data_IF_231795851644
#
_entry.id   IF_231795851644
#
_cell.length_a   1.000
_cell.length_b   1.000
_cell.length_c   1.000
_cell.angle_alpha   90.00
_cell.angle_beta   90.00
_cell.angle_gamma   90.00
#
_symmetry.space_group_name_H-M   'P 1'
#
loop_
_entity.id
_entity.type
_entity.pdbx_description
1 polymer ?
#
# COMPACT_ATOMS: atom_id res chain seq x y z
N UNK A 1 0.95 -15.66 10.96
CA UNK A 1 -0.04 -15.78 10.04
C UNK A 1 -0.48 -14.81 9.15
N UNK A 2 0.23 -15.56 7.80
CA UNK A 2 -0.38 -14.13 6.36
C UNK A 2 -2.26 -14.31 6.69
N UNK A 3 -1.73 -12.89 6.45
CA UNK A 3 -3.56 -12.51 6.47
C UNK A 3 -4.02 -12.74 5.10
N UNK A 4 -5.42 -13.29 5.15
CA UNK A 4 -5.75 -12.81 3.88
C UNK A 4 -5.97 -12.01 2.82
N UNK A 5 -6.01 -10.45 3.96
CA UNK A 5 -5.82 -9.41 3.13
C UNK A 5 -4.53 -9.17 2.57
N UNK A 6 -3.39 -9.97 2.99
CA UNK A 6 -2.19 -9.43 2.35
C UNK A 6 -2.25 -10.56 1.05
N UNK A 7 -2.45 -11.72 1.20
CA UNK A 7 -2.97 -12.36 0.00
C UNK A 7 -3.72 -11.77 -1.41
N UNK A 8 -4.91 -11.33 -1.15
CA UNK A 8 -5.79 -10.52 -1.71
C UNK A 8 -4.97 -9.50 -2.17
N UNK A 9 -4.11 -8.34 -1.62
CA UNK A 9 -3.49 -7.40 -2.48
C UNK A 9 -2.15 -8.26 -3.00
N UNK A 10 -1.60 -9.01 -2.84
CA UNK A 10 -0.91 -9.51 -3.93
C UNK A 10 -1.59 -10.18 -5.13
N UNK A 11 -2.72 -10.85 -5.14
CA UNK A 11 -3.58 -11.07 -6.65
C UNK A 11 -4.08 -9.81 -7.27
N UNK A 12 -3.95 -8.55 -6.22
CA UNK A 12 -4.28 -7.74 -7.08
C UNK A 12 -3.21 -7.05 -7.84
N UNK A 13 -2.10 -6.98 -7.06
CA UNK A 13 -1.00 -6.75 -7.78
C UNK A 13 -1.01 -7.39 -9.02
N UNK A 14 -1.24 -8.58 -8.83
CA UNK A 14 -0.95 -9.97 -10.07
C UNK A 14 -2.17 -9.44 -11.39
N UNK A 15 -3.17 -9.22 -10.57
CA UNK A 15 -4.16 -8.90 -11.85
C UNK A 15 -4.01 -7.73 -12.67
N UNK A 16 -3.72 -6.50 -11.98
CA UNK A 16 -2.97 -5.35 -12.31
C UNK A 16 -1.58 -5.29 -13.60
N UNK A 17 -1.10 -6.07 -12.88
CA UNK A 17 0.28 -6.15 -13.87
C UNK A 17 -0.05 -7.06 -14.70
N UNK A 18 -1.04 -7.76 -15.46
CA UNK A 18 -1.52 -8.78 -16.35
C UNK A 18 -2.25 -8.16 -17.49
N UNK A 19 -3.34 -7.17 -16.49
CA UNK A 19 -4.19 -6.07 -17.61
C UNK A 19 -3.33 -4.83 -17.88
N UNK A 20 -1.94 -4.60 -17.37
CA UNK A 20 -0.87 -3.68 -18.20
C UNK A 20 -0.53 -4.60 -19.48
N UNK A 21 -0.01 -5.31 -19.12
CA UNK A 21 0.37 -6.44 -20.32
C UNK A 21 -0.59 -6.34 -22.11
N UNK A 22 -1.87 -6.48 -21.16
CA UNK A 22 -2.50 -6.47 -21.83
C UNK A 22 -3.11 -4.75 -22.83
N UNK A 23 -2.70 -4.29 -22.27
CA UNK A 23 -2.42 -2.74 -22.32
C UNK A 23 -1.83 -2.36 -23.53
N UNK A 24 -0.28 -2.63 -22.64
CA UNK A 24 0.64 -2.94 -24.24
C UNK A 24 1.14 -3.71 -25.40
N UNK A 25 0.44 -4.46 -25.52
CA UNK A 25 0.06 -5.87 -26.22
C UNK A 25 -1.44 -4.69 -27.23
N UNK A 26 -2.26 -4.34 -26.83
CA UNK A 26 -2.99 -3.56 -27.72
C UNK A 26 -2.16 -2.59 -28.25
N UNK A 27 -1.38 -1.83 -27.80
CA UNK A 27 -1.33 -0.98 -28.00
C UNK A 27 -0.10 -0.57 -28.93
N UNK A 28 1.14 -1.84 -28.98
CA UNK A 28 1.51 -2.47 -30.13
C UNK A 28 0.62 -2.86 -31.28
N UNK A 29 -0.13 -3.28 -31.06
CA UNK A 29 -1.28 -4.05 -32.16
C UNK A 29 -2.13 -2.57 -33.31
N UNK A 30 -1.60 -1.11 -32.76
CA UNK A 30 -2.56 0.02 -33.34
C UNK A 30 -3.91 0.06 -32.58
N UNK A 31 -4.21 -0.52 -31.49
CA UNK A 31 -5.94 -0.76 -31.04
C UNK A 31 -5.52 -0.38 -30.07
N UNK A 32 -6.42 0.43 -29.01
CA UNK A 32 -6.42 0.95 -27.71
C UNK A 32 -7.41 -0.20 -26.92
N UNK A 33 -7.16 -0.99 -25.78
CA UNK A 33 -7.74 -1.56 -24.85
C UNK A 33 -8.65 -0.36 -23.80
N UNK A 34 -9.93 -0.65 -23.90
CA UNK A 34 -10.70 0.69 -23.19
C UNK A 34 -10.87 1.81 -23.21
N UNK A 35 -10.17 2.02 -24.33
CA UNK A 35 -9.69 3.51 -24.20
C UNK A 35 -8.31 3.92 -23.45
N UNK A 36 -8.21 3.46 -23.17
CA UNK A 36 -6.37 4.08 -22.56
C UNK A 36 -5.16 2.89 -23.23
N UNK A 37 -4.34 3.84 -22.95
CA UNK A 37 -2.81 4.03 -24.51
C UNK A 37 -1.67 3.97 -23.21
N UNK A 38 -0.90 3.44 -23.19
CA UNK A 38 0.61 3.74 -22.62
C UNK A 38 1.00 4.86 -23.25
N UNK A 39 1.42 6.20 -22.12
CA UNK A 39 1.85 7.45 -22.14
C UNK A 39 3.68 7.25 -22.80
N UNK A 40 4.26 6.02 -22.63
CA UNK A 40 5.32 6.18 -23.49
C UNK A 40 5.41 4.23 -23.67
N UNK A 41 5.28 3.40 -24.20
CA UNK A 41 5.82 1.86 -24.69
C UNK A 41 6.90 1.73 -24.09
N UNK A 42 7.96 2.52 -24.36
CA UNK A 42 8.99 2.06 -24.11
C UNK A 42 9.39 1.77 -22.42
N UNK A 43 8.65 3.41 -22.16
CA UNK A 43 8.76 2.71 -20.42
C UNK A 43 7.69 2.05 -20.00
N UNK A 44 6.53 1.69 -20.10
CA UNK A 44 5.67 0.97 -19.94
C UNK A 44 6.07 -0.28 -19.85
N UNK A 45 7.12 -0.58 -20.61
CA UNK A 45 7.97 -2.19 -21.14
C UNK A 45 8.74 -2.09 -19.50
N UNK A 46 9.38 -1.25 -19.63
CA UNK A 46 10.29 -1.36 -18.48
C UNK A 46 9.92 -1.13 -16.98
N UNK A 47 8.51 -0.37 -16.81
CA UNK A 47 8.00 -0.39 -15.53
C UNK A 47 7.41 -1.91 -15.42
N UNK A 48 6.91 -2.97 -16.58
CA UNK A 48 6.44 -3.77 -16.42
C UNK A 48 7.15 -5.20 -15.74
N UNK A 49 8.82 -4.98 -16.22
CA UNK A 49 9.56 -5.47 -15.74
C UNK A 49 10.07 -5.69 -14.12
N UNK A 50 10.39 -4.13 -13.89
CA UNK A 50 10.41 -3.59 -12.66
C UNK A 50 9.34 -3.67 -11.81
N UNK A 51 8.08 -4.13 -11.71
CA UNK A 51 7.05 -4.29 -10.96
C UNK A 51 7.60 -5.92 -10.97
N UNK A 52 7.52 -6.88 -11.46
CA UNK A 52 8.04 -8.58 -11.88
C UNK A 52 8.75 -8.23 -9.94
N UNK A 53 10.49 -7.23 -10.38
CA UNK A 53 11.10 -7.67 -9.25
C UNK A 53 10.50 -6.95 -8.19
N UNK A 54 9.42 -5.73 -8.18
CA UNK A 54 9.33 -5.53 -6.84
C UNK A 54 8.21 -6.91 -6.07
N UNK A 55 7.69 -7.07 -6.93
CA UNK A 55 6.11 -8.41 -6.58
C UNK A 55 7.05 -9.40 -5.91
N UNK A 56 8.13 -9.87 -6.34
CA UNK A 56 9.43 -10.86 -5.36
C UNK A 56 9.24 -10.61 -4.17
N UNK A 57 10.18 -9.12 -3.90
CA UNK A 57 10.67 -8.75 -2.96
C UNK A 57 9.71 -8.55 -1.48
N UNK A 58 8.30 -8.08 -2.24
CA UNK A 58 6.99 -7.86 -1.71
C UNK A 58 6.62 -9.31 -1.26
N UNK A 59 6.83 -10.03 -1.82
CA UNK A 59 6.10 -11.81 -1.43
C UNK A 59 7.53 -12.14 -0.60
N UNK A 60 8.51 -11.83 -0.33
CA UNK A 60 9.39 -11.80 0.51
C UNK A 60 9.31 -11.40 1.75
N UNK A 61 8.28 -10.06 1.76
CA UNK A 61 8.05 -9.19 2.82
C UNK A 61 9.30 -8.41 3.18
N UNK A 62 9.91 -7.62 1.97
CA UNK A 62 10.68 -6.84 2.09
C UNK A 62 10.33 -5.72 1.98
N UNK A 63 10.15 -4.29 2.54
CA UNK A 63 9.76 -2.84 3.40
C UNK A 63 10.17 -2.55 1.46
N UNK A 64 11.44 -2.25 0.60
CA UNK A 64 12.10 -1.67 -0.03
C UNK A 64 11.57 -2.45 -1.58
N UNK A 65 10.82 -3.69 -1.45
CA UNK A 65 10.24 -3.87 -2.49
C UNK A 65 8.62 -2.92 -2.63
N UNK A 66 8.42 -2.76 -1.41
CA UNK A 66 6.59 -1.90 -1.48
C UNK A 66 7.36 -0.49 -2.02
N UNK A 67 8.20 0.04 -1.74
CA UNK A 67 9.30 1.50 -1.67
C UNK A 67 9.67 1.48 -2.74
N UNK A 68 9.87 0.93 -3.32
CA UNK A 68 10.33 1.22 -5.16
C UNK A 68 9.07 0.52 -5.93
N UNK A 69 7.83 -0.21 -5.45
CA UNK A 69 6.99 0.06 -6.47
C UNK A 69 5.77 0.99 -6.35
N UNK A 70 5.74 1.57 -5.13
CA UNK A 70 5.43 3.02 -5.10
C UNK A 70 6.07 3.97 -5.74
N UNK A 71 7.09 4.31 -5.45
CA UNK A 71 8.10 5.42 -6.42
C UNK A 71 8.06 5.82 -8.14
N UNK A 72 8.34 3.98 -8.35
CA UNK A 72 8.02 3.57 -9.75
C UNK A 72 7.10 3.88 -10.20
N UNK A 73 5.57 3.77 -9.61
CA UNK A 73 4.03 4.10 -9.95
C UNK A 73 4.15 5.13 -9.91
N UNK A 74 4.13 5.60 -8.34
CA UNK A 74 3.80 7.29 -8.37
C UNK A 74 4.49 8.31 -9.52
N UNK A 75 6.17 7.79 -9.59
CA UNK A 75 6.40 8.62 -10.90
C UNK A 75 5.28 8.22 -12.13
N UNK A 76 4.96 7.33 -12.50
CA UNK A 76 4.62 7.27 -13.94
C UNK A 76 3.29 7.59 -14.11
N UNK A 77 2.57 7.04 -13.16
CA UNK A 77 0.56 7.65 -13.08
C UNK A 77 0.78 8.75 -12.69
N UNK A 78 1.54 9.38 -11.42
CA UNK A 78 1.55 10.91 -11.11
C UNK A 78 1.38 11.73 -12.15
N UNK A 79 2.63 11.21 -13.06
CA UNK A 79 2.06 12.47 -14.02
C UNK A 79 0.99 12.81 -14.98
N UNK A 80 0.47 11.12 -15.59
CA UNK A 80 -1.15 11.16 -16.13
C UNK A 80 -2.07 11.55 -15.31
N UNK A 81 -2.16 11.66 -13.89
CA UNK A 81 -2.95 12.04 -13.29
C UNK A 81 -2.80 13.83 -13.21
N UNK A 82 -1.74 14.36 -12.89
CA UNK A 82 -1.52 15.77 -12.95
C UNK A 82 -1.88 16.35 -13.80
N UNK A 83 -1.50 15.89 -15.36
CA UNK A 83 -1.95 15.94 -16.81
C UNK A 83 -3.37 16.46 -16.91
N UNK A 84 -4.44 15.18 -16.66
CA UNK A 84 -5.67 14.69 -16.63
C UNK A 84 -6.40 15.71 -15.58
N UNK A 85 -5.95 16.01 -14.78
CA UNK A 85 -6.26 16.86 -13.49
C UNK A 85 -6.42 18.33 -14.31
N UNK A 86 -5.19 18.59 -15.13
CA UNK A 86 -5.32 20.19 -15.44
C UNK A 86 -5.97 20.41 -17.03
N UNK A 87 -6.38 19.05 -17.64
CA UNK A 87 -7.44 19.27 -18.64
C UNK A 87 -8.78 19.23 -17.46
N UNK A 88 -8.87 18.58 -16.91
CA UNK A 88 -9.92 18.48 -15.92
C UNK A 88 -10.33 20.23 -15.86
N UNK A 89 -9.38 20.81 -15.13
CA UNK A 89 -9.89 22.26 -15.01
C UNK A 89 -10.20 23.21 -15.88
N UNK A 90 -9.78 23.04 -17.13
CA UNK A 90 -10.38 24.13 -18.07
C UNK A 90 -11.45 22.95 -19.26
N UNK A 91 -11.09 22.09 -19.14
CA UNK A 91 -12.13 21.54 -19.88
C UNK A 91 -12.52 20.10 -19.90
N UNK A 92 -13.92 19.55 -20.10
CA UNK A 92 -14.40 18.55 -19.38
C UNK A 92 -13.57 17.14 -20.29
N UNK A 93 -13.41 16.35 -19.51
CA UNK A 93 -12.56 14.83 -20.08
C UNK A 93 -13.32 14.32 -20.86
N UNK A 94 -12.68 13.55 -22.08
CA UNK A 94 -13.64 12.99 -22.49
C UNK A 94 -13.48 11.30 -21.89
N UNK A 95 -14.72 10.23 -22.56
CA UNK A 95 -14.76 9.47 -21.87
C UNK A 95 -13.40 7.85 -21.62
N UNK A 96 -12.71 8.31 -22.54
CA UNK A 96 -11.86 7.46 -22.55
C UNK A 96 -10.28 8.19 -21.69
N UNK A 97 -10.50 9.80 -21.79
CA UNK A 97 -9.24 10.22 -20.48
C UNK A 97 -9.91 9.92 -19.19
N UNK A 98 -11.35 9.62 -18.76
CA UNK A 98 -12.03 9.46 -18.02
C UNK A 98 -11.51 8.04 -17.12
N UNK A 99 -11.52 6.71 -18.22
CA UNK A 99 -11.25 5.79 -17.38
C UNK A 99 -9.45 5.58 -17.68
N UNK A 100 -9.14 6.14 -18.48
CA UNK A 100 -7.34 5.88 -18.27
C UNK A 100 -7.18 6.76 -16.85
N UNK A 101 -8.00 7.93 -16.53
CA UNK A 101 -7.77 8.70 -15.32
C UNK A 101 -7.76 7.88 -13.71
N UNK A 102 -9.01 7.15 -13.96
CA UNK A 102 -9.24 6.06 -12.70
C UNK A 102 -8.50 4.58 -12.82
N UNK A 103 -7.89 4.32 -13.93
CA UNK A 103 -6.77 3.39 -14.51
C UNK A 103 -5.43 3.69 -13.63
N UNK A 104 -5.27 4.75 -13.63
CA UNK A 104 -3.94 5.82 -12.98
C UNK A 104 -3.97 5.80 -11.53
N UNK A 105 -5.37 6.48 -11.16
CA UNK A 105 -5.30 6.46 -9.76
C UNK A 105 -5.53 5.15 -9.01
N UNK A 106 -6.08 4.05 -9.78
CA UNK A 106 -5.80 2.68 -8.81
C UNK A 106 -4.16 2.12 -9.11
N UNK A 107 -3.38 2.59 -9.95
CA UNK A 107 -2.05 2.54 -10.16
C UNK A 107 -1.20 3.02 -9.37
N UNK A 108 -1.47 3.99 -8.36
CA UNK A 108 -1.13 4.50 -7.28
C UNK A 108 -1.48 4.25 -5.25
N UNK A 109 -2.60 4.02 -5.82
CA UNK A 109 -3.56 3.44 -4.36
C UNK A 109 -3.08 2.17 -4.37
N UNK A 110 -3.21 1.14 -5.51
CA UNK A 110 -2.67 0.11 -4.80
C UNK A 110 -1.27 -0.52 -4.12
N UNK A 111 -0.06 0.20 -5.12
CA UNK A 111 1.22 0.54 -3.97
C UNK A 111 1.40 0.68 -2.82
N UNK A 112 0.15 1.85 -2.50
CA UNK A 112 0.32 2.59 -1.19
C UNK A 112 -0.34 1.50 -0.28
N UNK A 113 -1.54 0.86 -0.63
CA UNK A 113 -1.95 -0.06 0.11
C UNK A 113 -1.20 -1.11 0.51
N UNK A 114 -0.15 -2.04 -0.26
CA UNK A 114 1.08 -2.84 -0.42
C UNK A 114 1.83 -2.49 0.76
N UNK A 115 2.62 -1.25 0.63
CA UNK A 115 3.45 -0.13 1.54
C UNK A 115 2.46 -0.11 3.51
N UNK A 116 1.35 -0.09 3.64
CA UNK A 116 0.75 0.06 4.88
C UNK A 116 0.30 -1.15 4.97
N UNK A 117 0.24 -2.30 4.38
CA UNK A 117 -0.07 -3.45 4.13
C UNK A 117 1.15 -4.34 5.68
N UNK A 118 2.57 -4.06 4.38
CA UNK A 118 3.67 -4.37 5.31
C UNK A 118 4.36 -3.44 6.36
N UNK A 119 4.00 -2.11 6.31
CA UNK A 119 4.24 -1.66 8.02
C UNK A 119 3.72 -2.13 8.92
N UNK A 120 1.97 -2.17 8.86
CA UNK A 120 1.30 -2.51 10.20
C UNK A 120 1.65 -4.24 10.11
N UNK A 121 2.04 -5.05 9.27
CA UNK A 121 2.86 -6.33 9.46
C UNK A 121 4.03 -6.15 10.35
N UNK A 122 4.90 -4.97 9.94
CA UNK A 122 6.14 -4.56 10.51
C UNK A 122 6.07 -4.47 12.19
N UNK A 123 5.46 -3.30 12.30
CA UNK A 123 4.86 -3.01 13.63
C UNK A 123 4.27 -3.82 14.37
N UNK A 124 2.83 -4.61 13.80
CA UNK A 124 2.79 -5.69 14.77
C UNK A 124 4.00 -6.67 15.55
N UNK A 125 4.96 -7.12 14.62
CA UNK A 125 6.17 -8.15 14.91
C UNK A 125 6.90 -7.28 16.07
N UNK A 126 7.06 -5.70 15.78
CA UNK A 126 7.99 -4.97 16.72
C UNK A 126 7.36 -4.57 18.41
N UNK A 127 5.83 -4.82 18.17
CA UNK A 127 4.86 -4.69 19.32
C UNK A 127 3.73 -5.41 19.06
N UNK A 128 4.46 -6.96 19.49
CA UNK A 128 3.92 -8.50 20.10
C UNK A 128 2.22 -7.85 21.07
N UNK A 129 1.15 -8.58 20.48
CA UNK A 129 0.39 -8.36 21.90
C UNK A 129 -0.39 -9.64 21.99
N UNK A 130 -0.58 -10.22 23.21
CA UNK A 130 -1.64 -11.66 23.20
C UNK A 130 -2.27 -11.00 24.41
N UNK A 131 -3.32 -11.66 23.43
CA UNK A 131 -5.19 -11.31 23.64
C UNK A 131 -5.22 -11.90 25.28
N UNK A 132 -4.51 -12.93 25.38
CA UNK A 132 -4.94 -13.56 26.86
C UNK A 132 -4.36 -13.27 27.68
N UNK A 133 -3.26 -12.51 27.56
CA UNK A 133 -2.46 -11.81 28.78
C UNK A 133 -2.61 -10.20 28.89
N UNK A 134 -2.47 -9.76 27.68
CA UNK A 134 -2.23 -8.38 27.76
C UNK A 134 -3.77 -7.51 28.35
N UNK A 135 -4.94 -8.25 28.12
CA UNK A 135 -6.41 -8.06 29.11
C UNK A 135 -5.85 -7.68 30.71
N UNK A 136 -5.21 -8.75 31.25
CA UNK A 136 -4.78 -8.44 32.46
C UNK A 136 -3.88 -7.15 33.00
N UNK A 137 -2.99 -7.15 31.89
CA UNK A 137 -1.41 -6.20 32.11
C UNK A 137 -1.87 -4.78 31.71
N UNK A 138 -3.01 -4.55 30.86
CA UNK A 138 -3.07 -3.43 30.30
C UNK A 138 -4.43 -2.56 30.76
N UNK A 139 -4.95 -3.35 31.95
CA UNK A 139 -6.05 -2.65 32.82
C UNK A 139 -5.91 -1.85 34.08
N UNK A 140 -6.11 -0.22 33.94
CA UNK A 140 -5.95 0.25 34.69
C UNK A 140 -6.41 -0.04 36.26
N UNK A 141 -8.02 -0.53 35.70
CA UNK A 141 -8.76 -0.83 36.97
C UNK A 141 -8.40 -2.25 38.01
N UNK A 142 -7.19 -3.03 37.30
CA UNK A 142 -6.27 -4.12 37.72
C UNK A 142 -5.12 -3.71 38.65
N UNK A 143 -4.91 -2.17 37.56
CA UNK A 143 -3.13 -1.55 38.58
C UNK A 143 -3.62 -1.82 39.91
N UNK A 144 -2.83 -1.99 40.25
CA UNK A 144 -2.75 -2.02 42.07
C UNK A 144 -2.51 -0.66 42.59
N UNK A 145 -3.99 -0.52 43.41
CA UNK A 145 -4.22 1.03 43.42
C UNK A 145 -3.31 0.79 45.17
N UNK A 146 -2.52 1.83 44.87
CA UNK A 146 -1.62 2.25 46.04
C UNK A 146 -2.11 2.77 47.43
N UNK A 147 -2.66 1.73 48.09
CA UNK A 147 -3.53 2.30 49.85
C UNK A 147 -2.86 2.85 50.12
N UNK A 148 -3.49 4.22 50.36
CA UNK A 148 -3.03 5.29 51.28
C UNK A 148 -2.61 4.82 52.62
N UNK A 149 -3.03 4.10 53.27
CA UNK A 149 -2.68 3.03 54.61
C UNK A 149 -1.94 2.25 54.81
N UNK A 150 -1.03 1.84 53.12
CA UNK A 150 -0.10 1.39 53.38
C UNK A 150 1.27 1.89 53.58
N UNK A 151 1.40 1.61 55.06
CA UNK A 151 2.51 1.82 55.90
C UNK A 151 2.95 2.92 55.74
N UNK A 152 2.50 4.03 56.50
CA UNK A 152 3.38 5.29 56.83
C UNK A 152 4.16 5.48 58.36
N UNK A 153 4.46 3.94 58.62
CA UNK A 153 5.05 3.97 59.78
C UNK A 153 6.36 4.49 60.22
N UNK A 154 6.19 5.75 60.50
CA UNK A 154 7.32 6.26 60.96
C UNK A 154 8.03 5.21 61.72
N UNK A 155 9.04 4.75 61.74
CA UNK A 155 10.06 4.60 62.83
C UNK A 155 10.56 5.40 63.13
N UNK A 156 10.57 6.23 64.60
CA UNK A 156 11.16 6.81 65.02
C UNK A 156 12.12 6.24 65.63
N UNK A 157 13.51 5.84 64.57
CA UNK A 157 15.09 5.48 65.04
C UNK A 157 15.40 6.96 65.95
N UNK A 158 15.60 6.51 67.35
CA UNK A 158 15.72 7.63 68.76
C UNK A 158 17.15 7.24 68.56
#
# INVERSE_FOLDING_TARGET
>A
MKKFSTYLLVMFMIVFWIIRIIITIASQMGKDFLGMTPINEGFEIAILFATLLCLVLIVKRKLLGSLLYLTIHALYFGNDVTNKLSIMSHDALTVAQSTDLMFSMIGIILPLAVLIDLLLDKNRKENPTDKKTDWFYKNEEFDRKLDDRADKNNYRTL
#
